data_IF_704866642257
#
_entry.id   IF_704866642257
#
_cell.length_a   1.000
_cell.length_b   1.000
_cell.length_c   1.000
_cell.angle_alpha   90.00
_cell.angle_beta   90.00
_cell.angle_gamma   90.00
#
_symmetry.space_group_name_H-M   'P 1'
#
loop_
_entity.id
_entity.type
_entity.pdbx_description
1 polymer ?
#
# COMPACT_ATOMS: atom_id res chain seq x y z
N UNK A 1 -7.77 15.17 -36.08
CA UNK A 1 -8.64 14.33 -35.79
C UNK A 1 -8.87 14.14 -34.17
N UNK A 2 -9.50 13.61 -33.31
CA UNK A 2 -10.01 13.70 -31.84
C UNK A 2 -10.10 12.74 -31.43
N UNK A 3 -9.06 11.93 -30.51
CA UNK A 3 -9.53 10.56 -29.77
C UNK A 3 -10.54 11.10 -28.56
N UNK A 4 -12.03 10.64 -28.64
CA UNK A 4 -12.45 11.22 -27.65
C UNK A 4 -11.22 9.99 -26.20
N UNK A 5 -11.58 11.07 -24.81
CA UNK A 5 -10.86 10.30 -24.06
C UNK A 5 -12.10 9.81 -23.43
N UNK A 6 -12.53 8.64 -23.60
CA UNK A 6 -13.78 8.19 -22.14
C UNK A 6 -13.32 7.49 -20.77
N UNK A 7 -13.41 8.00 -19.92
CA UNK A 7 -12.77 7.80 -17.80
C UNK A 7 -13.01 6.18 -18.26
N UNK A 8 -12.23 5.90 -18.26
CA UNK A 8 -12.18 4.86 -17.21
C UNK A 8 -12.26 4.39 -16.19
N UNK A 9 -13.63 3.90 -15.06
CA UNK A 9 -13.19 3.85 -13.79
C UNK A 9 -12.61 3.02 -13.01
N UNK A 10 -11.54 3.38 -12.00
CA UNK A 10 -11.14 2.39 -11.05
C UNK A 10 -11.54 1.30 -10.44
N UNK A 11 -11.57 0.03 -11.07
CA UNK A 11 -12.81 -1.02 -10.07
C UNK A 11 -11.56 -1.61 -9.35
N UNK A 12 -11.28 -2.00 -8.11
CA UNK A 12 -10.67 -2.63 -7.36
C UNK A 12 -11.75 -3.77 -6.61
N UNK A 13 -11.75 -5.54 -7.38
CA UNK A 13 -12.59 -5.94 -6.58
C UNK A 13 -12.51 -6.13 -4.70
N UNK A 14 -13.47 -6.69 -4.16
CA UNK A 14 -12.88 -7.24 -2.74
C UNK A 14 -12.07 -8.19 -2.51
N UNK A 15 -12.12 -9.01 -3.01
CA UNK A 15 -10.94 -9.88 -2.60
C UNK A 15 -9.17 -9.51 -2.88
N UNK A 16 -9.65 -8.40 -3.61
CA UNK A 16 -7.76 -7.90 -3.75
C UNK A 16 -7.70 -6.89 -2.53
N UNK A 17 -8.86 -6.41 -1.99
CA UNK A 17 -8.38 -5.79 -0.86
C UNK A 17 -7.77 -6.74 0.73
N UNK A 18 -8.90 -7.88 -0.03
CA UNK A 18 -8.95 -8.82 1.53
C UNK A 18 -7.57 -9.83 1.08
N UNK A 19 -6.77 -9.80 0.22
CA UNK A 19 -5.70 -10.69 -0.13
C UNK A 19 -4.38 -9.21 0.51
N UNK A 20 -4.93 -8.37 0.14
CA UNK A 20 -3.83 -7.19 0.56
C UNK A 20 -3.92 -7.22 2.34
N UNK A 21 -4.53 -6.93 2.91
CA UNK A 21 -5.20 -7.35 4.44
C UNK A 21 -3.91 -8.52 4.63
N UNK A 22 -4.75 -9.37 4.30
CA UNK A 22 -3.83 -10.67 4.73
C UNK A 22 -2.20 -10.85 4.24
N UNK A 23 -2.06 -10.33 3.46
CA UNK A 23 -0.13 -9.90 3.63
C UNK A 23 0.54 -8.99 4.36
N UNK A 24 -0.77 -7.67 4.65
CA UNK A 24 0.22 -6.80 5.36
C UNK A 24 0.10 -7.17 6.64
N UNK A 25 -0.71 -8.26 7.23
CA UNK A 25 -1.19 -8.77 8.61
C UNK A 25 0.11 -9.94 8.86
N UNK A 26 0.60 -10.52 7.61
CA UNK A 26 1.42 -11.62 7.75
C UNK A 26 2.67 -11.44 7.75
N UNK A 27 3.06 -10.07 7.35
CA UNK A 27 4.85 -9.12 7.16
C UNK A 27 5.54 -9.81 8.80
N UNK A 28 6.48 -9.83 7.73
CA UNK A 28 7.92 -10.24 8.93
C UNK A 28 8.89 -9.15 8.49
N UNK A 29 9.33 -7.97 9.10
CA UNK A 29 10.43 -7.07 9.03
C UNK A 29 11.75 -7.87 9.23
N UNK A 30 12.73 -7.25 8.21
CA UNK A 30 13.96 -8.03 8.25
C UNK A 30 14.44 -6.94 9.83
N UNK A 31 16.07 -7.81 9.54
CA UNK A 31 16.78 -6.91 10.92
C UNK A 31 17.68 -6.02 10.03
N UNK A 32 17.40 -4.72 10.84
CA UNK A 32 18.47 -3.43 9.95
C UNK A 32 19.04 -2.74 11.23
N UNK A 33 20.02 -3.56 11.47
CA UNK A 33 20.59 -2.70 12.44
C UNK A 33 21.55 -1.71 11.92
N UNK A 34 21.98 -0.20 12.38
CA UNK A 34 22.62 0.41 12.11
C UNK A 34 22.13 1.33 10.98
N UNK A 35 21.05 1.10 10.26
CA UNK A 35 20.43 1.86 9.50
C UNK A 35 19.83 2.89 10.16
N UNK A 36 20.01 3.57 11.36
CA UNK A 36 18.99 4.90 11.50
C UNK A 36 19.29 6.21 10.86
N UNK A 37 20.65 6.63 9.80
CA UNK A 37 21.00 7.16 9.52
C UNK A 37 20.44 7.22 7.76
N UNK A 38 19.67 5.73 7.76
CA UNK A 38 19.17 5.40 6.13
C UNK A 38 20.74 5.33 5.25
N UNK A 39 21.39 5.08 5.54
CA UNK A 39 22.80 4.85 4.95
C UNK A 39 22.81 3.34 4.08
N UNK A 40 21.89 2.32 4.23
CA UNK A 40 21.77 1.26 3.61
C UNK A 40 20.55 1.27 3.23
N UNK A 41 19.56 2.24 3.01
CA UNK A 41 18.17 2.66 2.16
C UNK A 41 16.91 2.66 3.43
N UNK A 42 15.84 2.43 3.08
CA UNK A 42 14.36 2.39 3.31
C UNK A 42 15.00 1.74 5.45
N UNK A 43 14.70 2.38 6.23
CA UNK A 43 14.51 1.17 7.26
C UNK A 43 13.61 0.49 7.59
N UNK A 44 13.41 -0.40 8.66
CA UNK A 44 12.56 -1.19 8.37
C UNK A 44 11.59 -1.07 9.43
N UNK A 45 12.32 -0.03 10.51
CA UNK A 45 10.97 0.73 11.36
C UNK A 45 10.50 1.76 10.28
N UNK A 46 10.70 2.58 9.40
CA UNK A 46 9.71 3.01 8.79
C UNK A 46 9.09 2.50 7.74
N UNK A 47 9.01 1.01 7.19
CA UNK A 47 8.22 0.18 6.40
C UNK A 47 7.13 -0.39 7.43
N UNK A 48 7.69 -0.79 8.76
CA UNK A 48 7.14 -0.89 9.70
C UNK A 48 5.63 -0.07 10.21
N UNK A 49 6.56 1.18 10.11
CA UNK A 49 4.78 2.54 10.48
C UNK A 49 3.65 2.10 9.30
N UNK A 50 4.58 2.37 7.50
CA UNK A 50 3.71 2.07 6.33
C UNK A 50 2.66 0.89 6.87
N UNK A 51 3.37 -0.38 7.17
CA UNK A 51 2.61 -1.63 6.73
C UNK A 51 1.23 -1.38 8.06
N UNK A 52 1.95 -0.77 9.26
CA UNK A 52 0.89 -0.73 10.41
C UNK A 52 -0.40 0.42 9.95
N UNK A 53 -0.53 1.26 9.49
CA UNK A 53 -0.86 2.43 8.99
C UNK A 53 -1.68 1.87 7.60
N UNK A 54 -1.13 1.48 6.68
CA UNK A 54 -1.64 1.01 5.55
C UNK A 54 -3.13 -0.53 6.08
N UNK A 55 -2.41 -1.06 6.87
CA UNK A 55 -3.19 -2.63 7.50
C UNK A 55 -4.54 -1.84 8.45
N UNK A 56 -4.38 -1.09 8.78
CA UNK A 56 -5.36 -0.49 10.18
C UNK A 56 -6.10 0.73 10.07
N UNK A 57 -5.42 1.73 9.45
CA UNK A 57 -5.93 3.04 9.39
C UNK A 57 -5.89 3.57 7.66
N UNK A 58 -5.50 3.36 6.81
CA UNK A 58 -5.55 3.75 5.14
C UNK A 58 -7.01 2.87 4.84
N UNK A 59 -8.04 3.85 4.18
CA UNK A 59 -9.24 3.95 4.07
C UNK A 59 -8.60 3.40 2.00
N UNK A 60 -8.87 2.48 1.33
CA UNK A 60 -8.49 1.94 0.36
C UNK A 60 -9.48 2.15 -0.51
N UNK A 61 -10.69 1.94 -0.07
CA UNK A 61 -11.75 2.23 -0.90
C UNK A 61 -12.19 3.53 -1.14
N UNK A 62 -11.64 4.27 -0.88
CA UNK A 62 -11.48 6.08 -1.07
C UNK A 62 -11.22 6.68 -2.50
N UNK A 63 -10.36 5.52 -2.89
CA UNK A 63 -9.62 6.06 -4.23
C UNK A 63 -10.00 5.00 -5.17
N UNK A 64 -10.32 3.56 -4.41
CA UNK A 64 -10.61 1.97 -5.50
C UNK A 64 -12.22 2.65 -6.36
N UNK A 65 -13.04 2.75 -5.90
CA UNK A 65 -14.05 3.61 -6.74
C UNK A 65 -14.12 4.70 -7.73
N UNK A 66 -14.27 4.51 -8.59
CA UNK A 66 -14.43 5.86 -10.12
C UNK A 66 -15.94 6.52 -9.30
N UNK A 67 -15.59 7.68 -8.67
CA UNK A 67 -16.85 8.55 -9.03
C UNK A 67 -17.48 8.63 -10.23
#
# INVERSE_FOLDING_TARGET
MTFPLEPTPIRVPDAVLDDLRARLASTRPPLDEGNEDWSYGVPASYVGELVAYWRGSYDWRKYATGR
#
